data_IF_558305500033
#
_entry.id   IF_558305500033
#
_cell.length_a   1.000
_cell.length_b   1.000
_cell.length_c   1.000
_cell.angle_alpha   90.00
_cell.angle_beta   90.00
_cell.angle_gamma   90.00
#
_symmetry.space_group_name_H-M   'P 1'
#
loop_
_entity.id
_entity.type
_entity.pdbx_description
1 polymer ?
#
# COMPACT_ATOMS: atom_id res chain seq x y z
N UNK A 1 8.32 16.00 13.15
CA UNK A 1 9.34 15.71 13.23
C UNK A 1 10.00 14.09 12.60
N UNK A 2 8.40 13.14 12.60
CA UNK A 2 9.11 11.89 11.49
C UNK A 2 9.18 12.31 9.87
N UNK A 3 8.05 13.18 9.60
CA UNK A 3 8.45 13.42 8.06
C UNK A 3 9.56 13.88 7.87
N UNK A 4 10.33 15.61 8.14
CA UNK A 4 11.73 15.50 8.91
C UNK A 4 12.75 14.63 8.71
N UNK A 5 12.73 14.04 9.27
CA UNK A 5 13.24 12.58 9.39
C UNK A 5 13.74 11.59 7.85
N UNK A 6 12.28 11.29 7.63
CA UNK A 6 12.31 10.70 6.52
C UNK A 6 13.08 11.79 5.20
N UNK A 7 12.81 12.62 5.16
CA UNK A 7 13.16 13.89 4.56
C UNK A 7 14.63 13.67 4.45
N UNK A 8 15.67 13.95 5.34
CA UNK A 8 16.82 13.74 5.79
C UNK A 8 17.39 12.44 5.78
N UNK A 9 16.74 11.39 5.42
CA UNK A 9 17.05 10.00 5.14
C UNK A 9 16.97 10.09 3.67
N UNK A 10 15.64 10.65 2.83
CA UNK A 10 15.76 10.57 1.38
C UNK A 10 16.50 11.24 0.85
N UNK A 11 16.94 12.23 1.49
CA UNK A 11 17.71 13.05 0.93
C UNK A 11 19.66 12.67 0.87
N UNK A 12 19.99 11.66 2.11
CA UNK A 12 21.05 11.07 2.52
C UNK A 12 21.58 9.92 1.41
N UNK A 13 20.46 9.07 1.58
CA UNK A 13 20.37 8.00 1.47
C UNK A 13 19.55 7.46 0.01
N UNK A 14 18.67 8.43 -0.67
CA UNK A 14 17.86 8.20 -1.48
C UNK A 14 18.99 8.45 -2.57
N UNK A 15 19.96 9.76 -2.67
CA UNK A 15 20.91 9.90 -4.10
C UNK A 15 21.94 8.90 -4.29
N UNK A 16 22.51 8.44 -3.09
CA UNK A 16 23.42 7.16 -3.17
C UNK A 16 22.57 5.78 -3.91
N UNK A 17 21.38 5.46 -3.64
CA UNK A 17 20.55 4.46 -4.52
C UNK A 17 20.37 4.84 -5.58
N UNK A 18 20.16 5.89 -6.32
CA UNK A 18 20.27 6.72 -7.05
C UNK A 18 21.13 6.78 -8.46
N UNK A 19 22.22 7.01 -8.35
CA UNK A 19 23.64 7.00 -9.09
C UNK A 19 23.80 5.52 -9.70
N UNK A 20 23.25 4.57 -9.07
CA UNK A 20 23.78 3.39 -9.69
C UNK A 20 22.66 2.52 -10.79
N UNK A 21 21.39 2.92 -10.71
CA UNK A 21 20.31 2.90 -11.42
C UNK A 21 19.69 3.88 -12.94
N UNK A 22 20.92 5.16 -12.86
CA UNK A 22 20.45 5.74 -13.80
C UNK A 22 21.39 5.34 -15.20
N UNK A 23 21.21 4.73 -15.92
CA UNK A 23 20.57 4.14 -17.48
C UNK A 23 18.96 4.27 -18.08
N UNK A 24 18.85 5.18 -18.94
CA UNK A 24 18.05 5.49 -19.93
C UNK A 24 16.84 5.01 -19.33
N UNK A 25 15.74 5.82 -18.87
CA UNK A 25 14.07 5.77 -18.60
C UNK A 25 13.51 4.26 -18.06
N UNK A 26 14.13 3.40 -17.51
CA UNK A 26 13.61 2.01 -17.14
C UNK A 26 14.17 1.71 -15.61
N UNK A 27 13.11 1.19 -15.24
CA UNK A 27 13.24 0.92 -13.60
C UNK A 27 13.87 -0.26 -13.57
N UNK A 28 14.95 -0.25 -13.51
CA UNK A 28 16.31 -1.62 -13.11
C UNK A 28 15.61 -1.58 -11.48
N UNK A 29 15.18 -2.81 -11.50
CA UNK A 29 14.94 -3.14 -10.05
C UNK A 29 16.44 -4.37 -9.72
N UNK A 30 16.36 -3.87 -8.69
CA UNK A 30 17.68 -4.72 -7.65
C UNK A 30 16.89 -6.45 -7.67
N UNK A 31 17.74 -7.65 -7.45
CA UNK A 31 17.00 -8.72 -7.36
C UNK A 31 15.99 -8.91 -6.15
N UNK A 32 16.51 -7.87 -4.96
CA UNK A 32 15.68 -7.89 -3.97
C UNK A 32 14.18 -7.12 -3.95
N UNK A 33 14.32 -6.13 -5.19
CA UNK A 33 12.96 -5.39 -5.46
C UNK A 33 12.40 -6.62 -6.70
N UNK A 34 12.72 -6.87 -7.10
CA UNK A 34 12.21 -7.92 -8.09
C UNK A 34 11.60 -9.15 -7.53
N UNK A 35 12.23 -9.93 -6.45
CA UNK A 35 11.27 -10.62 -5.80
C UNK A 35 9.91 -10.17 -4.73
N UNK A 36 10.29 -8.86 -4.43
CA UNK A 36 9.34 -8.03 -3.56
C UNK A 36 8.48 -7.79 -4.25
N UNK A 37 8.48 -7.78 -5.72
CA UNK A 37 7.50 -7.20 -6.94
C UNK A 37 6.97 -8.86 -7.19
N UNK A 38 7.57 -9.94 -7.08
CA UNK A 38 6.71 -11.29 -7.60
C UNK A 38 5.75 -11.43 -6.88
N UNK A 39 6.30 -11.33 -5.16
CA UNK A 39 5.83 -11.74 -4.16
C UNK A 39 4.51 -10.82 -4.10
N UNK A 40 4.63 -9.61 -4.39
CA UNK A 40 3.19 -8.77 -4.25
C UNK A 40 2.20 -8.91 -5.83
N UNK A 41 2.49 -9.47 -6.58
CA UNK A 41 1.96 -10.07 -7.46
C UNK A 41 0.73 -11.56 -7.02
N UNK A 42 1.71 -12.26 -6.82
CA UNK A 42 0.88 -13.46 -5.93
C UNK A 42 -0.10 -13.19 -4.99
N UNK A 43 0.15 -12.03 -4.61
CA UNK A 43 -0.78 -11.93 -3.07
C UNK A 43 -1.88 -11.30 -3.47
N UNK A 44 -1.75 -10.21 -4.47
CA UNK A 44 -2.31 -9.28 -5.27
C UNK A 44 -3.24 -10.32 -6.28
N UNK A 45 -3.16 -11.67 -6.79
CA UNK A 45 -3.84 -12.18 -7.60
C UNK A 45 -4.83 -13.14 -6.47
N UNK A 46 -4.39 -13.61 -5.37
CA UNK A 46 -4.99 -14.35 -4.51
C UNK A 46 -6.13 -13.59 -3.22
N UNK A 47 -5.51 -12.47 -2.98
CA UNK A 47 -6.31 -11.86 -2.14
C UNK A 47 -6.71 -10.26 -2.44
N UNK A 48 -6.90 -10.19 -4.07
CA UNK A 48 -6.96 -8.47 -4.43
C UNK A 48 -6.00 -7.28 -3.91
N UNK A 49 -5.37 -8.01 -3.01
CA UNK A 49 -4.74 -6.35 -2.07
C UNK A 49 -3.26 -6.87 -1.25
N UNK A 50 -2.54 -6.50 -1.06
CA UNK A 50 -1.30 -6.46 -0.28
C UNK A 50 -0.58 -4.84 0.42
N UNK A 51 -0.45 -5.77 1.67
CA UNK A 51 0.42 -4.53 2.39
C UNK A 51 2.09 -4.79 1.87
N UNK A 52 2.81 -3.64 1.76
CA UNK A 52 4.37 -3.76 1.77
C UNK A 52 4.84 -2.83 3.09
N UNK A 53 5.34 -3.30 4.00
CA UNK A 53 5.62 -3.28 5.16
C UNK A 53 7.43 -3.34 5.31
N UNK A 54 7.54 -2.66 4.23
CA UNK A 54 9.26 -2.67 4.70
C UNK A 54 9.85 -1.07 5.11
N UNK A 55 10.56 -1.75 5.96
CA UNK A 55 11.62 -0.36 6.53
C UNK A 55 12.04 0.85 5.13
N UNK A 56 12.16 2.19 5.96
CA UNK A 56 12.14 3.27 4.79
C UNK A 56 13.41 3.08 4.05
N UNK A 57 13.53 3.21 2.90
CA UNK A 57 14.39 3.26 1.71
C UNK A 57 14.56 1.83 1.20
N UNK A 58 13.92 1.04 1.26
CA UNK A 58 13.90 -0.16 0.96
C UNK A 58 13.19 -0.35 -0.37
N UNK A 59 12.66 0.93 -1.13
CA UNK A 59 12.24 1.21 -2.36
C UNK A 59 10.70 0.01 -2.58
N UNK A 60 9.87 1.22 -1.57
CA UNK A 60 8.34 0.37 -2.32
C UNK A 60 8.06 1.05 -2.91
N UNK A 61 8.47 2.11 -3.31
CA UNK A 61 8.21 3.34 -4.47
C UNK A 61 8.28 2.39 -5.96
N UNK A 62 9.62 1.82 -5.98
CA UNK A 62 9.96 0.98 -7.47
C UNK A 62 9.11 -0.61 -7.27
N UNK A 63 8.69 -0.91 -6.04
CA UNK A 63 7.81 -2.47 -6.39
C UNK A 63 6.43 -1.28 -7.16
N UNK A 64 5.78 -0.51 -6.46
CA UNK A 64 4.77 0.17 -6.77
C UNK A 64 5.14 0.82 -8.43
N UNK A 65 5.89 1.23 -9.01
CA UNK A 65 5.78 1.90 -10.22
C UNK A 65 6.05 0.26 -11.28
N UNK A 66 6.81 -0.59 -10.82
CA UNK A 66 6.58 -1.87 -11.82
C UNK A 66 5.09 -2.07 -11.67
N UNK A 67 4.46 -2.67 -10.61
CA UNK A 67 2.75 -2.41 -10.75
C UNK A 67 1.91 -2.03 -11.42
N UNK A 68 2.43 -0.47 -11.17
CA UNK A 68 1.99 0.57 -12.31
C UNK A 68 2.10 0.08 -13.95
N UNK A 69 3.74 -0.20 -13.96
CA UNK A 69 4.03 -0.49 -15.53
C UNK A 69 3.46 -1.54 -16.19
N UNK A 70 2.80 -2.62 -15.20
CA UNK A 70 2.22 -3.81 -15.50
C UNK A 70 0.78 -3.41 -16.24
N UNK A 71 0.41 -2.65 -15.31
CA UNK A 71 -1.63 -2.57 -15.06
C UNK A 71 -1.43 -1.27 -16.72
N UNK A 72 -1.09 -0.08 -16.34
CA UNK A 72 -0.95 0.93 -17.13
C UNK A 72 -0.48 0.42 -19.06
N UNK A 73 0.64 -0.04 -19.02
CA UNK A 73 1.20 -0.30 -20.14
C UNK A 73 1.14 -1.81 -20.66
N UNK A 74 0.99 -2.57 -19.90
CA UNK A 74 0.77 -3.80 -20.92
C UNK A 74 -0.64 -4.25 -20.48
N UNK A 75 -1.26 -4.02 -19.48
CA UNK A 75 -2.83 -4.20 -19.73
C UNK A 75 -3.72 -3.45 -20.18
N UNK A 76 -3.08 -1.80 -20.49
CA UNK A 76 -4.07 -0.65 -20.90
C UNK A 76 -5.07 -0.36 -19.87
N UNK A 77 -4.77 -0.94 -18.69
CA UNK A 77 -6.09 -0.16 -17.26
C UNK A 77 -5.28 0.81 -16.94
N UNK A 78 -6.27 1.34 -16.11
CA UNK A 78 -6.07 2.60 -14.84
C UNK A 78 -5.54 2.19 -13.88
N UNK A 79 -4.65 2.88 -13.35
CA UNK A 79 -3.95 2.78 -11.63
C UNK A 79 -4.00 4.06 -11.24
N UNK A 80 -4.41 4.35 -9.85
CA UNK A 80 -4.37 5.60 -9.20
C UNK A 80 -3.55 5.33 -8.17
N UNK A 81 -2.78 6.56 -7.72
CA UNK A 81 -1.69 6.46 -6.21
C UNK A 81 -2.10 7.73 -5.57
N UNK A 82 -2.31 7.24 -4.54
CA UNK A 82 -2.75 7.87 -3.71
C UNK A 82 -1.86 8.50 -2.31
N UNK A 83 -1.63 9.58 -1.78
CA UNK A 83 -0.24 10.00 -0.99
C UNK A 83 -0.28 11.54 -0.24
N UNK A 84 -0.02 11.54 1.17
CA UNK A 84 0.12 12.94 1.39
C UNK A 84 0.78 13.91 0.43
N UNK A 85 -0.27 14.78 0.57
CA UNK A 85 -0.03 16.41 -0.71
C UNK A 85 1.72 16.37 -0.84
N UNK A 86 2.18 16.63 0.49
CA UNK A 86 3.86 17.17 0.31
C UNK A 86 4.78 15.82 -0.43
N UNK A 87 3.84 14.11 -0.11
CA UNK A 87 4.75 13.44 -0.90
C UNK A 87 4.73 13.32 -2.18
N UNK A 88 3.50 13.68 -2.81
CA UNK A 88 2.51 13.80 -3.75
C UNK A 88 3.60 14.76 -4.85
N UNK A 89 3.55 16.16 -4.49
CA UNK A 89 4.13 16.81 -5.03
C UNK A 89 5.95 17.65 -5.09
N UNK A 90 6.21 16.45 -4.25
CA UNK A 90 7.90 16.06 -4.07
C UNK A 90 8.24 14.96 -4.58
N UNK A 91 8.32 13.90 -3.64
CA UNK A 91 8.76 12.56 -4.22
C UNK A 91 8.00 12.06 -5.38
N UNK A 92 6.91 11.85 -5.44
CA UNK A 92 6.49 11.17 -6.28
C UNK A 92 6.00 11.71 -7.67
N UNK A 93 5.65 13.38 -7.79
CA UNK A 93 6.01 14.32 -8.62
C UNK A 93 7.66 13.73 -9.57
N UNK A 94 8.29 13.78 -8.68
CA UNK A 94 9.81 14.01 -9.34
C UNK A 94 10.13 12.42 -10.05
N UNK A 95 9.65 11.10 -8.99
CA UNK A 95 9.75 9.74 -9.39
C UNK A 95 8.66 9.40 -10.98
N UNK A 96 7.80 10.27 -10.95
CA UNK A 96 6.92 9.99 -12.47
C UNK A 96 7.40 10.66 -13.59
N UNK A 97 8.16 11.93 -13.11
CA UNK A 97 9.03 12.83 -14.61
C UNK A 97 10.05 11.27 -14.66
N UNK A 98 10.64 11.04 -13.96
CA UNK A 98 12.55 10.65 -14.16
C UNK A 98 11.70 8.97 -14.84
N UNK A 99 11.03 8.16 -14.41
CA UNK A 99 10.59 7.28 -14.48
C UNK A 99 9.33 6.77 -15.87
N UNK A 100 8.99 8.29 -16.03
CA UNK A 100 8.16 8.30 -17.11
C UNK A 100 6.56 7.36 -16.95
N UNK A 101 6.24 7.06 -15.27
CA UNK A 101 5.57 6.21 -14.98
C UNK A 101 4.08 7.08 -14.96
N UNK A 102 3.35 6.85 -15.91
CA UNK A 102 1.53 6.98 -16.72
C UNK A 102 0.45 7.20 -15.20
N UNK A 103 1.35 7.21 -14.05
CA UNK A 103 -0.26 6.62 -13.31
C UNK A 103 -0.65 8.47 -12.62
N UNK A 104 -1.93 8.18 -12.19
CA UNK A 104 -2.47 9.26 -11.75
C UNK A 104 -2.04 9.40 -10.27
N UNK A 105 -2.02 10.34 -9.89
CA UNK A 105 -1.80 10.68 -8.46
C UNK A 105 -2.67 12.06 -7.65
N UNK A 106 -3.13 11.70 -6.50
CA UNK A 106 -4.27 12.03 -6.08
C UNK A 106 -3.76 12.33 -4.19
N UNK A 107 -3.38 13.54 -3.69
CA UNK A 107 -3.76 13.66 -2.09
C UNK A 107 -4.97 13.32 -1.25
N UNK A 108 -4.35 13.12 0.17
CA UNK A 108 -5.46 12.56 0.77
C UNK A 108 -6.93 13.23 0.48
N UNK A 109 -6.49 14.33 0.78
CA UNK A 109 -7.19 15.75 0.92
C UNK A 109 -8.43 16.22 -0.40
N UNK A 110 -7.73 15.37 -1.54
CA UNK A 110 -8.51 15.62 -3.15
C UNK A 110 -9.34 14.44 -2.59
N UNK A 111 -8.82 12.77 -2.24
CA UNK A 111 -9.66 11.74 -2.18
C UNK A 111 -11.02 12.23 -1.19
N UNK A 112 -10.48 12.73 -0.11
CA UNK A 112 -11.86 13.13 0.76
C UNK A 112 -12.32 13.88 -0.02
N UNK A 113 -12.34 14.98 -0.91
CA UNK A 113 -12.81 16.50 -1.44
C UNK A 113 -13.86 15.52 -2.48
N UNK A 114 -13.23 14.39 -2.93
CA UNK A 114 -14.21 13.46 -4.32
C UNK A 114 -15.36 12.86 -3.49
N UNK A 115 -15.12 11.92 -2.54
CA UNK A 115 -15.69 10.74 -2.54
C UNK A 115 -15.53 11.08 -1.13
N UNK A 116 -15.34 11.88 0.13
CA UNK A 116 -15.68 11.95 1.38
C UNK A 116 -17.58 12.22 1.70
N UNK A 117 -18.00 12.42 3.19
CA UNK A 117 -18.91 12.58 3.38
C UNK A 117 -19.56 13.52 2.39
N UNK A 118 -19.20 14.71 1.78
CA UNK A 118 -19.93 15.92 1.35
C UNK A 118 -19.03 15.99 -0.18
N UNK A 119 -18.38 14.57 -0.66
CA UNK A 119 -17.90 14.55 -2.09
C UNK A 119 -18.73 15.01 -2.85
N UNK A 120 -18.86 15.50 -4.19
CA UNK A 120 -19.46 15.76 -5.52
C UNK A 120 -19.19 15.05 -6.47
N UNK A 121 -17.99 13.99 -6.33
CA UNK A 121 -17.20 13.36 -7.47
C UNK A 121 -16.54 14.18 -7.98
N UNK A 122 -15.85 15.08 -8.10
CA UNK A 122 -15.33 16.03 -8.72
C UNK A 122 -14.08 15.67 -8.19
N UNK A 123 -12.87 15.56 -8.86
CA UNK A 123 -11.51 15.79 -8.62
C UNK A 123 -10.72 14.44 -8.91
N UNK A 124 -11.42 13.05 -8.88
CA UNK A 124 -10.21 12.24 -9.92
C UNK A 124 -10.46 12.39 -11.17
N UNK A 125 -9.96 12.00 -11.71
CA UNK A 125 -9.48 12.02 -13.78
C UNK A 125 -10.01 11.52 -14.27
N UNK A 126 -10.97 10.59 -13.80
CA UNK A 126 -11.85 9.77 -14.22
C UNK A 126 -12.73 9.04 -13.19
N UNK A 127 -13.25 8.10 -14.09
CA UNK A 127 -14.65 7.51 -13.04
C UNK A 127 -14.29 6.13 -11.91
N UNK A 128 -14.51 6.34 -10.77
CA UNK A 128 -13.75 5.50 -10.06
C UNK A 128 -13.89 4.03 -10.01
N UNK A 129 -14.67 3.79 -11.24
CA UNK A 129 -14.85 2.09 -11.74
C UNK A 129 -13.91 1.99 -12.69
N UNK A 130 -13.21 2.69 -13.04
CA UNK A 130 -12.39 2.79 -14.40
C UNK A 130 -10.73 2.21 -13.69
N UNK A 131 -10.79 2.44 -12.44
CA UNK A 131 -9.10 2.02 -11.57
C UNK A 131 -9.34 1.06 -11.60
N UNK A 132 -8.30 0.06 -12.24
CA UNK A 132 -8.22 -1.44 -11.88
C UNK A 132 -7.37 -1.73 -10.58
N UNK A 133 -6.32 -0.23 -10.36
CA UNK A 133 -4.76 -0.58 -9.11
C UNK A 133 -5.54 0.29 -8.51
N UNK A 134 -5.10 0.45 -6.93
CA UNK A 134 -5.36 1.42 -6.19
C UNK A 134 -3.60 1.29 -5.27
N UNK A 135 -2.81 2.49 -5.07
CA UNK A 135 -1.76 2.28 -4.42
C UNK A 135 -2.16 3.23 -3.28
N UNK A 136 -1.78 3.01 -2.06
CA UNK A 136 -2.28 4.13 -1.04
C UNK A 136 -0.50 4.20 -0.12
N UNK A 137 0.05 5.51 -0.39
CA UNK A 137 1.40 5.45 0.01
C UNK A 137 1.17 5.80 1.50
N UNK A 138 1.53 5.69 2.20
CA UNK A 138 2.05 5.97 3.75
C UNK A 138 0.41 5.66 4.60
N UNK A 139 0.31 4.26 4.09
CA UNK A 139 -1.05 3.57 4.27
C UNK A 139 -1.71 3.60 5.62
N UNK A 140 -0.32 4.03 7.06
CA UNK A 140 -1.07 3.96 8.19
C UNK A 140 -2.04 5.26 8.39
N UNK A 141 -2.03 6.19 7.68
CA UNK A 141 -2.97 6.96 7.79
C UNK A 141 -4.47 6.78 7.47
N UNK A 142 -4.82 5.66 7.17
CA UNK A 142 -6.26 5.06 6.95
C UNK A 142 -6.76 4.21 7.87
N UNK A 143 -5.40 3.72 9.07
CA UNK A 143 -6.06 2.86 9.77
C UNK A 143 -7.09 2.84 11.48
N UNK A 144 -7.77 4.06 11.18
CA UNK A 144 -8.78 4.58 11.41
C UNK A 144 -10.02 4.39 10.76
N UNK A 145 -10.85 3.80 10.55
CA UNK A 145 -11.60 3.09 10.05
C UNK A 145 -12.87 4.12 9.95
N UNK A 146 -13.12 5.26 10.68
CA UNK A 146 -14.24 5.97 10.92
C UNK A 146 -14.21 7.37 10.36
N UNK A 147 -12.73 7.47 10.31
CA UNK A 147 -12.21 9.19 9.45
C UNK A 147 -12.76 9.21 8.39
N UNK A 148 -13.29 10.55 7.87
CA UNK A 148 -13.80 10.43 6.22
C UNK A 148 -12.94 10.26 5.44
N UNK A 149 -11.43 10.36 5.28
CA UNK A 149 -10.82 9.52 4.63
C UNK A 149 -10.80 7.91 4.25
N UNK A 150 -10.75 7.07 5.41
CA UNK A 150 -11.22 5.79 5.53
C UNK A 150 -12.31 5.53 4.93
N UNK A 151 -13.78 6.48 4.91
CA UNK A 151 -14.79 6.18 4.35
C UNK A 151 -14.63 6.51 2.65
N UNK A 152 -14.03 7.43 2.26
CA UNK A 152 -13.45 7.68 1.16
C UNK A 152 -12.84 6.85 -0.11
N UNK A 153 -11.94 6.18 0.70
CA UNK A 153 -11.03 5.17 0.56
C UNK A 153 -12.07 3.66 0.21
N UNK A 154 -13.00 3.39 1.23
CA UNK A 154 -13.74 2.48 1.18
C UNK A 154 -14.64 2.44 -0.05
N UNK A 155 -15.59 3.45 -0.61
CA UNK A 155 -16.03 4.05 -1.81
C UNK A 155 -15.55 3.94 -2.64
N UNK A 156 -13.94 4.47 -3.07
CA UNK A 156 -13.31 4.58 -3.97
C UNK A 156 -12.99 2.68 -4.37
N UNK A 157 -12.67 1.96 -3.52
CA UNK A 157 -12.43 0.26 -3.64
C UNK A 157 -13.74 -1.01 -3.92
N UNK A 158 -15.21 0.00 -3.75
CA UNK A 158 -16.14 -0.31 -4.03
C UNK A 158 -16.56 -0.79 -5.70
N UNK A 159 -16.43 -1.62 -6.19
CA UNK A 159 -16.94 -2.47 -7.69
C UNK A 159 -16.98 -3.90 -7.99
N UNK A 160 -17.14 -3.95 -9.57
CA UNK A 160 -16.99 -5.49 -9.89
C UNK A 160 -16.42 -5.13 -10.81
N UNK A 161 -15.60 -5.63 -11.20
CA UNK A 161 -14.52 -6.65 -10.46
C UNK A 161 -13.91 -5.71 -9.15
N UNK A 162 -14.04 -6.61 -8.21
CA UNK A 162 -13.08 -6.04 -7.41
C UNK A 162 -11.64 -5.34 -7.58
N UNK A 163 -11.90 -4.24 -7.18
CA UNK A 163 -9.71 -3.51 -7.28
C UNK A 163 -8.75 -4.40 -6.20
N UNK A 164 -7.38 -4.37 -7.36
CA UNK A 164 -6.44 -4.08 -6.56
C UNK A 164 -6.06 -3.34 -5.90
N UNK A 165 -5.46 -3.88 -4.44
CA UNK A 165 -5.02 -2.60 -3.26
C UNK A 165 -3.40 -2.92 -3.21
N UNK A 166 -2.77 -2.00 -3.26
CA UNK A 166 -1.66 -2.02 -2.44
C UNK A 166 -1.26 -1.01 -1.51
N UNK A 167 -1.07 -1.52 -0.50
CA UNK A 167 -0.91 -0.37 0.84
C UNK A 167 0.78 -0.01 1.41
N UNK A 168 1.40 0.89 1.24
CA UNK A 168 2.86 1.34 1.30
C UNK A 168 3.04 2.01 2.83
N UNK A 169 3.45 0.58 3.52
CA UNK A 169 3.92 1.54 5.02
C UNK A 169 4.93 1.14 5.28
N UNK A 170 5.98 1.95 6.24
CA UNK A 170 7.29 1.16 7.02
C UNK A 170 6.26 1.39 8.50
N UNK A 171 5.22 1.60 9.00
CA UNK A 171 4.62 1.52 10.41
C UNK A 171 3.36 0.79 9.87
N UNK A 172 2.64 -0.92 10.09
CA UNK A 172 1.40 -1.10 9.93
C UNK A 172 0.74 -1.04 10.81
N UNK A 173 1.65 -1.08 12.14
CA UNK A 173 1.12 -1.33 13.25
C UNK A 173 2.12 -0.21 14.54
N UNK A 174 1.24 0.72 15.17
CA UNK A 174 1.84 1.74 15.85
C UNK A 174 0.68 1.70 17.16
N UNK A 175 -0.34 1.37 17.62
CA UNK A 175 -1.11 1.47 18.59
C UNK A 175 -1.45 0.69 18.97
N UNK A 176 -1.77 -0.36 18.43
CA UNK A 176 -2.70 -1.78 18.52
C UNK A 176 -2.55 -2.73 17.53
N UNK A 177 -2.68 -3.81 17.59
CA UNK A 177 -2.57 -4.62 16.64
C UNK A 177 -4.32 -4.92 15.42
N UNK A 178 -4.94 -3.95 16.12
CA UNK A 178 -5.98 -3.20 15.19
C UNK A 178 -5.88 -2.43 14.16
N UNK A 179 -4.56 -1.97 14.64
CA UNK A 179 -3.68 -0.86 13.13
C UNK A 179 -4.21 -1.80 11.92
N UNK A 180 -3.50 -3.07 12.12
CA UNK A 180 -3.01 -3.92 11.39
C UNK A 180 -4.24 -4.41 10.72
N UNK A 181 -5.11 -5.05 11.74
CA UNK A 181 -6.50 -5.48 10.96
C UNK A 181 -7.46 -4.44 10.55
N UNK A 182 -7.54 -3.19 10.91
CA UNK A 182 -8.12 -2.19 9.91
C UNK A 182 -7.44 -2.12 8.59
N UNK A 183 -6.06 -1.88 8.67
CA UNK A 183 -5.63 -2.02 7.22
C UNK A 183 -5.82 -2.92 6.29
N UNK A 184 -5.64 -4.11 7.21
CA UNK A 184 -6.09 -5.65 6.42
C UNK A 184 -7.64 -5.98 5.39
N UNK A 185 -8.56 -5.11 6.29
CA UNK A 185 -9.96 -4.63 5.92
C UNK A 185 -10.08 -4.25 4.76
N UNK A 186 -9.06 -3.52 3.96
CA UNK A 186 -9.32 -2.99 2.87
C UNK A 186 -9.73 -4.00 1.20
N UNK A 187 -8.79 -4.91 1.80
CA UNK A 187 -8.60 -6.12 0.58
C UNK A 187 -9.05 -7.56 1.01
N UNK A 188 -9.15 -7.41 2.77
CA UNK A 188 -9.67 -8.98 3.43
C UNK A 188 -11.57 -8.18 3.40
N UNK A 189 -12.27 -8.48 2.50
CA UNK A 189 -13.40 -8.29 3.37
C UNK A 189 -14.17 -9.57 3.90
N UNK A 190 -13.98 -10.68 3.91
CA UNK A 190 -14.62 -11.86 3.81
C UNK A 190 -13.74 -12.48 5.43
N UNK A 191 -14.11 -12.61 6.69
CA UNK A 191 -13.71 -12.85 8.04
C UNK A 191 -13.20 -14.10 7.81
N UNK A 192 -13.87 -15.11 7.06
CA UNK A 192 -13.40 -16.64 6.55
C UNK A 192 -12.30 -16.48 5.76
N UNK A 193 -12.04 -15.59 5.05
CA UNK A 193 -10.68 -15.73 4.41
C UNK A 193 -9.46 -16.56 4.51
N UNK A 194 -9.25 -17.10 5.77
CA UNK A 194 -8.10 -17.91 5.90
C UNK A 194 -8.47 -19.04 6.63
N UNK A 195 -9.88 -19.55 6.11
CA UNK A 195 -10.58 -20.72 6.93
C UNK A 195 -9.65 -22.02 6.52
N UNK A 196 -8.99 -21.89 4.59
CA UNK A 196 -8.31 -23.13 4.30
C UNK A 196 -7.03 -23.35 4.97
N UNK A 197 -6.39 -22.34 5.67
CA UNK A 197 -5.55 -21.92 6.48
C UNK A 197 -5.20 -22.64 7.81
N UNK A 198 -6.83 -23.07 8.34
CA UNK A 198 -7.06 -23.48 9.73
C UNK A 198 -7.25 -21.99 10.78
N UNK A 199 -7.69 -20.59 9.89
CA UNK A 199 -8.31 -19.91 10.36
C UNK A 199 -9.96 -19.59 10.24
N UNK A 200 -10.48 -19.96 10.56
CA UNK A 200 -11.69 -19.74 10.45
C UNK A 200 -12.66 -17.84 10.89
N UNK A 201 -12.17 -17.57 11.85
CA UNK A 201 -12.46 -16.06 11.72
C UNK A 201 -10.99 -15.11 12.01
N UNK A 202 -10.78 -14.45 11.02
CA UNK A 202 -9.56 -13.23 10.98
C UNK A 202 -9.55 -12.23 12.24
N UNK A 203 -11.28 -11.75 12.50
CA UNK A 203 -11.43 -10.91 13.76
C UNK A 203 -11.49 -11.80 15.11
N UNK A 204 -11.42 -12.73 15.62
CA UNK A 204 -11.59 -13.98 16.36
C UNK A 204 -10.17 -14.13 16.92
N UNK A 205 -9.21 -14.29 15.57
CA UNK A 205 -7.57 -14.52 15.89
C UNK A 205 -6.69 -12.96 16.09
N UNK A 206 -7.04 -11.63 15.89
CA UNK A 206 -7.01 -10.87 16.02
C UNK A 206 -7.41 -10.35 17.62
N UNK A 207 -8.76 -10.75 17.57
CA UNK A 207 -9.50 -10.64 19.30
C UNK A 207 -8.57 -11.26 20.26
N UNK A 208 -7.86 -12.56 19.72
CA UNK A 208 -7.04 -13.53 20.63
C UNK A 208 -5.68 -13.21 20.36
N UNK A 209 -5.03 -12.51 20.15
CA UNK A 209 -3.72 -11.90 19.69
C UNK A 209 -3.76 -10.64 21.15
N UNK A 210 -4.70 -9.69 20.72
CA UNK A 210 -5.20 -8.41 21.47
C UNK A 210 -5.08 -8.56 22.89
N UNK A 211 -5.38 -10.14 23.23
CA UNK A 211 -5.54 -10.24 24.74
C UNK A 211 -4.32 -10.55 25.40
N UNK A 212 -3.56 -11.03 24.72
CA UNK A 212 -2.16 -11.59 25.00
C UNK A 212 -1.61 -10.93 25.45
N UNK A 213 -0.43 -10.61 26.02
CA UNK A 213 0.51 -9.98 26.77
C UNK A 213 1.78 -10.00 25.89
N UNK A 214 2.21 -9.22 25.09
CA UNK A 214 2.88 -8.98 23.79
C UNK A 214 4.45 -10.01 23.71
N UNK A 215 4.81 -9.82 25.26
CA UNK A 215 6.25 -10.70 25.59
C UNK A 215 5.58 -12.21 25.55
N UNK A 216 4.70 -12.45 25.83
CA UNK A 216 4.68 -13.89 25.95
C UNK A 216 3.44 -14.41 25.08
N UNK A 217 3.20 -13.46 23.85
CA UNK A 217 2.21 -14.11 22.36
C UNK A 217 3.00 -14.98 21.34
N UNK A 218 2.58 -15.77 21.20
CA UNK A 218 3.45 -16.66 20.65
C UNK A 218 3.75 -16.33 18.93
N UNK A 219 3.89 -15.50 18.32
CA UNK A 219 4.60 -15.10 16.90
C UNK A 219 3.75 -15.56 16.05
N UNK A 220 3.60 -16.79 15.94
CA UNK A 220 3.09 -17.66 15.50
C UNK A 220 1.62 -17.68 14.74
N UNK A 221 0.95 -17.09 15.92
CA UNK A 221 -0.31 -16.23 15.72
C UNK A 221 -1.06 -15.90 14.87
N UNK A 222 -0.53 -15.14 14.49
CA UNK A 222 -0.72 -13.81 13.61
C UNK A 222 0.71 -14.24 11.88
N UNK A 223 1.49 -14.99 12.05
CA UNK A 223 2.57 -14.63 11.45
C UNK A 223 2.03 -16.05 9.80
N UNK A 224 0.87 -16.35 10.24
CA UNK A 224 0.34 -16.89 8.48
C UNK A 224 -0.62 -15.96 7.55
N UNK A 225 -1.28 -15.05 8.52
CA UNK A 225 -2.02 -14.09 7.99
C UNK A 225 -0.75 -12.95 7.25
N UNK A 226 0.41 -12.32 8.00
CA UNK A 226 1.19 -11.62 7.71
C UNK A 226 2.02 -12.27 6.70
N UNK A 227 2.09 -13.35 6.57
CA UNK A 227 2.71 -14.16 5.40
C UNK A 227 2.10 -14.13 4.16
N UNK A 228 0.83 -14.37 4.46
CA UNK A 228 -0.64 -14.78 3.16
C UNK A 228 -0.65 -13.54 2.36
N UNK A 229 -0.69 -11.60 3.46
CA UNK A 229 -0.50 -10.66 2.98
C UNK A 229 -0.02 -9.65 2.90
N UNK A 230 1.10 -9.74 3.49
CA UNK A 230 2.65 -8.86 3.90
C UNK A 230 3.31 -9.20 2.87
N UNK A 231 4.11 -8.49 1.95
CA UNK A 231 5.58 -7.90 1.48
C UNK A 231 6.35 -7.42 2.46
N UNK A 232 7.32 -8.30 2.83
CA UNK A 232 8.23 -8.07 4.77
C UNK A 232 9.91 -8.32 3.55
N UNK A 233 10.48 -7.10 3.72
CA UNK A 233 12.06 -7.47 3.53
C UNK A 233 12.87 -7.11 4.76
N UNK A 234 13.81 -7.66 5.23
CA UNK A 234 14.55 -7.21 6.03
C UNK A 234 15.73 -6.87 5.41
N UNK A 235 17.00 -5.89 5.47
CA UNK A 235 18.20 -6.00 5.05
C UNK A 235 19.14 -7.14 6.04
N UNK A 236 19.49 -8.14 5.93
CA UNK A 236 20.71 -8.76 5.96
C UNK A 236 21.99 -8.16 6.15
#
# INVERSE_FOLDING_TARGET
PYLIYLRILWERYGAELEEEEAEAGRIQLTRFQTDGVARAKRILERYHGALIADSVGLGKSFIAAELFTEVIERNRQRALLIAPAQLRDSTWARFKRRYQVGVEVISFEQLGAALGDNGDGDGLGADPDDYSLVVIDEAHAFRNPDTSRARALRRLLQGDPPKKVVMLTATPVNNSLWDLYDLLAYFIPHDATFADMGIPSLKQRFDYAAAQDPFTLDPKVLFDILDATTVRRTRH
#
